data_IF_121096162251
#
_entry.id   IF_121096162251
#
_cell.length_a   1.000
_cell.length_b   1.000
_cell.length_c   1.000
_cell.angle_alpha   90.00
_cell.angle_beta   90.00
_cell.angle_gamma   90.00
#
_symmetry.space_group_name_H-M   'P 1'
#
loop_
_entity.id
_entity.type
_entity.pdbx_description
1 polymer ?
#
# COMPACT_ATOMS: atom_id res chain seq x y z
N UNK A 1 10.07 -19.92 8.67
CA UNK A 1 10.26 -18.10 7.14
C UNK A 1 9.12 -17.34 8.31
N UNK A 2 9.39 -16.42 8.56
CA UNK A 2 8.77 -15.42 9.40
C UNK A 2 7.06 -14.89 8.80
N UNK A 3 6.13 -15.32 9.33
CA UNK A 3 4.65 -15.18 8.76
C UNK A 3 5.00 -13.44 8.57
N UNK A 4 5.69 -12.25 8.95
CA UNK A 4 5.93 -11.09 8.15
C UNK A 4 6.93 -11.03 7.45
N UNK A 5 7.37 -11.74 6.34
CA UNK A 5 8.45 -11.58 5.82
C UNK A 5 8.27 -10.67 4.52
N UNK A 6 8.61 -9.63 4.38
CA UNK A 6 8.33 -8.28 3.62
C UNK A 6 8.92 -8.09 1.95
N UNK A 7 9.90 -9.16 2.15
CA UNK A 7 10.21 -9.79 1.07
C UNK A 7 11.23 -11.18 0.86
N UNK A 8 10.58 -12.15 -0.27
CA UNK A 8 10.92 -13.59 -0.14
C UNK A 8 11.33 -13.61 -1.68
N UNK A 9 12.66 -14.26 -1.84
CA UNK A 9 13.65 -14.58 -2.54
C UNK A 9 13.79 -16.38 -2.70
N UNK A 10 13.58 -16.52 -3.76
CA UNK A 10 14.08 -18.27 -4.33
C UNK A 10 15.51 -17.97 -5.24
N UNK A 11 16.23 -19.06 -4.98
CA UNK A 11 16.99 -19.49 -5.30
C UNK A 11 17.10 -20.70 -6.01
N UNK A 12 16.92 -21.16 -7.57
CA UNK A 12 17.50 -22.53 -7.97
C UNK A 12 19.03 -23.22 -7.92
N UNK A 13 19.70 -22.88 -6.78
CA UNK A 13 20.90 -23.07 -6.71
C UNK A 13 21.41 -23.88 -7.08
N UNK A 14 20.96 -25.17 -7.39
CA UNK A 14 21.53 -26.50 -8.34
C UNK A 14 21.41 -26.07 -9.38
N UNK A 15 20.42 -25.26 -10.22
CA UNK A 15 20.71 -24.77 -11.61
C UNK A 15 22.16 -24.00 -11.69
N UNK A 16 21.71 -22.61 -10.86
CA UNK A 16 22.93 -21.78 -10.47
C UNK A 16 24.35 -22.00 -10.64
N UNK A 17 24.91 -23.59 -9.82
CA UNK A 17 25.97 -23.83 -9.31
C UNK A 17 26.32 -24.55 -11.39
N UNK A 18 25.22 -25.28 -11.61
CA UNK A 18 25.87 -26.07 -12.97
C UNK A 18 26.04 -24.70 -14.41
N UNK A 19 25.70 -23.49 -14.02
CA UNK A 19 25.75 -22.43 -15.18
C UNK A 19 27.63 -21.55 -14.23
N UNK A 20 27.57 -21.62 -13.33
CA UNK A 20 28.51 -20.54 -12.66
C UNK A 20 29.49 -21.67 -12.56
N UNK A 21 30.22 -23.23 -12.41
CA UNK A 21 30.82 -23.67 -11.91
C UNK A 21 32.22 -23.70 -12.62
N UNK A 22 31.92 -23.58 -14.15
CA UNK A 22 32.98 -23.41 -14.84
C UNK A 22 33.75 -22.27 -14.43
N UNK A 23 33.18 -20.91 -14.33
CA UNK A 23 33.75 -19.60 -14.17
C UNK A 23 34.53 -19.81 -12.37
N UNK A 24 34.03 -20.87 -11.96
CA UNK A 24 34.59 -21.24 -10.12
C UNK A 24 35.82 -22.19 -10.20
N UNK A 25 35.79 -23.04 -11.12
CA UNK A 25 36.90 -23.67 -11.82
C UNK A 25 38.05 -22.76 -12.16
N UNK A 26 38.31 -21.82 -13.18
CA UNK A 26 39.10 -20.94 -13.76
C UNK A 26 39.57 -20.33 -12.50
N UNK A 27 38.33 -19.74 -11.85
CA UNK A 27 39.04 -18.79 -10.78
C UNK A 27 40.29 -19.57 -9.92
N UNK A 28 39.35 -20.89 -9.61
CA UNK A 28 40.14 -22.10 -8.52
C UNK A 28 41.37 -22.43 -9.03
N UNK A 29 41.57 -22.57 -10.24
CA UNK A 29 42.75 -22.71 -10.89
C UNK A 29 43.90 -21.62 -11.06
N UNK A 30 43.39 -20.67 -11.66
CA UNK A 30 44.24 -19.63 -11.59
C UNK A 30 44.64 -18.86 -10.16
N UNK A 31 43.67 -19.22 -8.97
CA UNK A 31 43.86 -18.88 -7.53
C UNK A 31 45.28 -19.89 -7.05
N UNK A 32 44.72 -21.14 -6.97
CA UNK A 32 46.21 -21.95 -6.93
C UNK A 32 47.34 -22.14 -7.46
N UNK A 33 47.20 -22.02 -8.35
CA UNK A 33 48.33 -21.50 -8.94
C UNK A 33 49.42 -20.74 -8.54
N UNK A 34 48.66 -19.31 -8.79
CA UNK A 34 49.32 -18.28 -7.88
C UNK A 34 49.73 -18.29 -6.37
N UNK A 35 48.80 -19.07 -5.60
CA UNK A 35 49.17 -19.66 -3.96
C UNK A 35 50.33 -20.77 -4.11
N UNK A 36 50.66 -21.49 -5.18
CA UNK A 36 51.26 -22.36 -4.75
C UNK A 36 52.95 -21.75 -5.27
N UNK A 37 53.10 -21.04 -6.26
CA UNK A 37 54.16 -19.79 -6.98
C UNK A 37 54.34 -18.74 -5.98
N UNK A 38 53.45 -18.50 -5.25
CA UNK A 38 54.15 -17.46 -4.34
C UNK A 38 53.80 -17.45 -3.18
N UNK A 39 53.24 -18.25 -2.02
CA UNK A 39 53.14 -18.46 -1.08
C UNK A 39 53.03 -19.64 -0.46
N UNK A 40 53.44 -20.70 -1.51
CA UNK A 40 53.89 -21.85 -1.09
C UNK A 40 52.83 -22.75 -0.67
N UNK A 41 51.90 -22.70 -0.67
CA UNK A 41 50.26 -23.23 0.07
C UNK A 41 50.36 -23.97 -0.27
N UNK A 42 50.09 -25.79 0.17
CA UNK A 42 49.81 -26.87 -0.28
C UNK A 42 48.42 -26.65 -1.01
N UNK A 43 48.13 -25.86 -1.92
CA UNK A 43 47.01 -26.03 -2.34
C UNK A 43 46.89 -26.57 -3.97
N UNK A 44 46.14 -27.28 -4.58
CA UNK A 44 45.98 -27.92 -5.39
C UNK A 44 44.88 -27.21 -6.46
N UNK A 45 44.44 -27.46 -7.67
CA UNK A 45 43.54 -27.12 -8.17
C UNK A 45 42.67 -28.74 -8.44
N UNK A 46 43.26 -29.56 -8.12
CA UNK A 46 42.30 -30.71 -7.72
C UNK A 46 41.94 -31.15 -6.70
N UNK A 47 41.73 -29.78 -5.86
CA UNK A 47 41.24 -29.78 -4.14
C UNK A 47 40.23 -29.52 -4.59
N UNK A 48 39.41 -28.95 -5.67
CA UNK A 48 38.12 -28.51 -6.11
C UNK A 48 36.88 -29.95 -6.30
N UNK A 49 36.32 -29.92 -5.76
CA UNK A 49 35.54 -31.36 -6.10
C UNK A 49 34.38 -31.59 -7.28
N UNK A 50 34.52 -32.36 -8.11
CA UNK A 50 33.70 -32.46 -9.43
C UNK A 50 32.22 -31.58 -9.51
N UNK A 51 31.83 -31.05 -10.30
CA UNK A 51 30.30 -30.73 -10.08
C UNK A 51 29.19 -31.55 -10.00
N UNK A 52 29.36 -33.01 -10.27
CA UNK A 52 27.95 -33.85 -9.83
C UNK A 52 28.30 -34.29 -8.66
N UNK A 53 29.67 -34.00 -7.84
CA UNK A 53 29.79 -34.70 -6.33
C UNK A 53 29.19 -33.61 -5.65
N UNK A 54 29.56 -32.22 -6.04
CA UNK A 54 28.75 -30.88 -5.30
C UNK A 54 27.29 -30.86 -5.29
N UNK A 55 26.87 -31.21 -6.51
CA UNK A 55 25.35 -31.14 -6.53
C UNK A 55 24.41 -31.61 -5.30
N UNK A 56 25.16 -33.27 -5.55
CA UNK A 56 24.38 -33.71 -3.95
C UNK A 56 24.05 -33.28 -2.67
N UNK A 57 25.01 -31.95 -2.34
CA UNK A 57 24.90 -31.05 -1.40
C UNK A 57 24.26 -30.20 -1.44
N UNK A 58 23.65 -29.51 -2.87
CA UNK A 58 23.18 -28.20 -3.47
C UNK A 58 21.67 -28.37 -3.26
N UNK A 59 20.84 -28.05 -2.18
CA UNK A 59 19.21 -27.62 -2.28
C UNK A 59 19.20 -26.19 -2.99
N UNK A 60 18.12 -25.90 -3.15
CA UNK A 60 17.31 -24.97 -3.57
C UNK A 60 17.27 -23.83 -2.54
N UNK A 61 17.71 -22.75 -2.42
CA UNK A 61 17.77 -21.49 -1.35
C UNK A 61 16.25 -20.27 -0.96
N UNK A 62 15.79 -20.70 -0.19
CA UNK A 62 14.62 -19.73 0.00
C UNK A 62 15.28 -18.31 1.10
N UNK A 63 15.26 -17.10 0.99
CA UNK A 63 15.52 -16.42 1.70
C UNK A 63 14.24 -15.47 2.17
N UNK A 64 14.22 -15.06 3.50
CA UNK A 64 13.16 -14.13 3.72
C UNK A 64 13.73 -12.94 4.39
N UNK A 65 12.64 -11.55 3.99
CA UNK A 65 13.59 -10.32 4.85
C UNK A 65 11.97 -10.20 5.48
N UNK A 66 12.41 -9.67 6.62
CA UNK A 66 11.71 -9.04 7.39
C UNK A 66 12.25 -7.50 8.32
N UNK A 67 11.35 -6.60 8.45
CA UNK A 67 11.27 -5.51 9.27
C UNK A 67 10.50 -5.24 10.45
N UNK A 68 11.00 -5.40 11.22
CA UNK A 68 9.90 -4.92 12.30
C UNK A 68 10.42 -3.34 12.89
N UNK A 69 10.15 -3.19 14.77
CA UNK A 69 10.68 -1.96 14.97
C UNK A 69 12.14 -1.98 15.64
N UNK A 70 12.17 -3.74 15.76
CA UNK A 70 13.61 -4.09 16.64
C UNK A 70 14.91 -4.01 15.44
N UNK A 71 14.55 -4.13 13.89
CA UNK A 71 15.26 -4.24 13.08
C UNK A 71 14.96 -5.04 11.93
N UNK A 72 15.78 -5.35 11.11
CA UNK A 72 15.83 -6.02 9.56
C UNK A 72 16.42 -7.52 10.38
N UNK A 73 15.57 -8.50 9.78
CA UNK A 73 15.92 -9.82 10.30
C UNK A 73 15.86 -10.50 8.95
N UNK A 74 16.97 -11.13 8.22
CA UNK A 74 17.04 -11.99 7.15
C UNK A 74 17.16 -13.42 7.43
N UNK A 75 16.46 -14.17 7.13
CA UNK A 75 16.24 -15.73 7.59
C UNK A 75 16.81 -16.62 6.23
N UNK A 76 17.51 -17.17 5.90
CA UNK A 76 17.74 -17.96 4.86
C UNK A 76 17.53 -19.74 5.28
N UNK A 77 17.29 -20.39 4.36
CA UNK A 77 17.23 -22.05 4.21
C UNK A 77 17.70 -21.90 3.11
N UNK A 78 18.81 -23.13 3.09
CA UNK A 78 20.03 -23.52 2.11
C UNK A 78 20.78 -24.91 2.37
N UNK A 79 21.73 -25.52 1.76
CA UNK A 79 22.38 -26.42 2.26
C UNK A 79 23.99 -25.52 2.32
N UNK A 80 24.20 -24.34 1.65
CA UNK A 80 25.16 -23.77 2.18
C UNK A 80 25.10 -22.69 3.93
N UNK A 81 26.89 -23.05 4.15
CA UNK A 81 26.78 -21.97 5.07
C UNK A 81 26.49 -21.05 5.39
N UNK A 82 26.23 -19.91 6.09
CA UNK A 82 25.68 -18.26 5.79
C UNK A 82 24.73 -18.19 5.08
N UNK A 83 24.03 -19.01 4.46
CA UNK A 83 23.13 -18.63 2.60
C UNK A 83 23.86 -18.38 2.18
N UNK A 84 25.35 -18.91 1.31
CA UNK A 84 26.43 -18.72 0.98
C UNK A 84 26.07 -18.46 -0.50
N UNK A 85 24.77 -18.17 -1.09
CA UNK A 85 24.62 -17.39 -2.35
C UNK A 85 23.57 -15.90 -2.27
N UNK A 86 23.76 -15.45 -0.41
CA UNK A 86 23.54 -14.30 0.02
C UNK A 86 24.52 -13.50 -1.12
N UNK A 87 25.55 -13.40 -0.70
CA UNK A 87 26.74 -12.16 -1.74
C UNK A 87 26.10 -11.89 -2.77
N UNK A 88 25.71 -12.63 -3.77
CA UNK A 88 24.53 -12.15 -4.92
C UNK A 88 23.53 -11.33 -5.03
N UNK A 89 22.59 -11.96 -3.47
CA UNK A 89 21.09 -11.29 -3.35
C UNK A 89 21.33 -10.21 -2.22
N UNK A 90 22.18 -10.02 -1.45
CA UNK A 90 22.39 -8.98 -0.63
C UNK A 90 22.24 -7.14 -1.12
N UNK A 91 22.50 -7.44 -2.14
CA UNK A 91 22.58 -6.02 -2.51
C UNK A 91 21.15 -5.43 -2.99
N UNK A 92 20.28 -6.68 -3.63
CA UNK A 92 18.79 -6.48 -4.15
C UNK A 92 18.07 -6.17 -2.54
N UNK A 93 18.65 -7.18 -1.97
CA UNK A 93 17.56 -6.88 -0.62
C UNK A 93 17.77 -5.94 0.09
N UNK A 94 18.92 -5.25 0.81
CA UNK A 94 19.19 -3.95 1.00
C UNK A 94 18.77 -2.94 0.39
N UNK A 95 18.51 -2.85 -0.69
CA UNK A 95 17.46 -1.93 -1.42
C UNK A 95 16.33 -1.90 -1.24
N UNK A 96 15.85 -3.18 -1.02
CA UNK A 96 14.08 -3.00 -0.97
C UNK A 96 13.75 -2.54 0.24
N UNK A 97 14.70 -3.34 1.51
CA UNK A 97 14.43 -3.32 2.65
C UNK A 97 14.38 -1.59 3.21
N UNK A 98 14.91 -0.44 2.57
CA UNK A 98 14.44 0.94 2.44
C UNK A 98 13.43 1.40 1.72
N UNK A 99 12.87 0.79 0.93
CA UNK A 99 11.78 0.45 0.03
C UNK A 99 10.27 0.39 1.15
N UNK A 100 10.43 0.17 1.83
CA UNK A 100 9.28 -0.76 2.73
C UNK A 100 8.59 0.51 3.65
N UNK A 101 9.02 1.50 4.08
CA UNK A 101 8.68 2.25 4.96
C UNK A 101 7.91 3.54 3.62
N UNK A 102 8.56 3.51 2.78
CA UNK A 102 8.32 4.50 1.78
C UNK A 102 6.97 3.94 0.37
N UNK A 103 7.01 2.46 0.57
CA UNK A 103 5.75 1.98 -0.18
C UNK A 103 4.61 1.80 0.79
N UNK A 104 4.91 1.60 2.08
CA UNK A 104 3.35 2.05 3.14
C UNK A 104 3.14 3.55 2.95
N UNK A 105 3.99 4.41 3.44
CA UNK A 105 3.12 5.54 3.11
C UNK A 105 2.75 6.30 1.68
N UNK A 106 3.55 5.40 0.55
CA UNK A 106 2.78 5.23 -0.51
C UNK A 106 1.45 4.91 -1.09
N UNK A 107 1.18 3.79 -0.40
CA UNK A 107 -0.56 3.31 -0.35
C UNK A 107 -1.42 4.24 0.59
N UNK A 108 -0.98 4.33 1.64
CA UNK A 108 -1.52 5.12 2.63
C UNK A 108 -1.95 6.67 1.62
N UNK A 109 -0.91 7.29 1.43
CA UNK A 109 -1.59 8.53 -0.04
C UNK A 109 -2.42 8.42 -1.30
N UNK A 110 -1.83 7.21 -1.65
CA UNK A 110 -2.51 6.23 -2.68
C UNK A 110 -4.12 6.56 -2.30
N UNK A 111 -4.65 5.59 -1.30
CA UNK A 111 -5.74 5.78 -0.61
C UNK A 111 -6.28 6.77 -0.16
N UNK A 112 -5.95 7.88 0.49
CA UNK A 112 -6.16 9.03 1.05
C UNK A 112 -6.72 9.56 -0.36
N UNK A 113 -5.94 9.38 -1.22
CA UNK A 113 -6.23 10.25 -2.66
C UNK A 113 -7.24 9.42 -3.84
N UNK A 114 -7.65 8.06 -3.29
CA UNK A 114 -8.75 7.50 -3.81
C UNK A 114 -10.19 7.82 -3.29
N UNK A 115 -9.76 8.21 -1.63
CA UNK A 115 -11.03 8.90 -0.99
C UNK A 115 -11.51 10.01 -1.66
N UNK A 116 -10.78 10.67 -1.38
CA UNK A 116 -10.38 12.26 -2.23
C UNK A 116 -11.40 12.16 -3.42
N UNK A 117 -11.09 11.42 -4.63
CA UNK A 117 -11.60 11.17 -5.63
C UNK A 117 -13.14 10.77 -5.65
N UNK A 118 -13.64 9.54 -4.59
CA UNK A 118 -14.81 9.22 -4.52
C UNK A 118 -15.56 10.60 -4.23
N UNK A 119 -15.19 11.42 -3.19
CA UNK A 119 -15.62 12.37 -2.54
C UNK A 119 -15.85 13.89 -3.22
N UNK A 120 -15.02 13.79 -4.48
CA UNK A 120 -15.20 14.63 -5.53
C UNK A 120 -16.35 14.07 -6.62
N UNK A 121 -16.58 13.21 -7.15
CA UNK A 121 -17.23 12.30 -7.22
C UNK A 121 -18.59 12.51 -6.71
N UNK A 122 -19.17 11.94 -5.50
CA UNK A 122 -20.27 12.63 -4.58
C UNK A 122 -20.11 13.99 -4.90
N UNK A 123 -19.05 15.02 -5.03
CA UNK A 123 -19.71 16.45 -4.90
C UNK A 123 -20.33 16.81 -6.23
N UNK A 124 -19.62 16.59 -7.62
CA UNK A 124 -20.47 16.52 -8.71
C UNK A 124 -21.78 16.40 -9.05
N UNK A 125 -21.28 15.10 -8.24
CA UNK A 125 -23.24 14.14 -8.46
C UNK A 125 -24.87 15.20 -7.85
N UNK A 126 -24.37 15.73 -6.51
CA UNK A 126 -24.31 16.90 -5.69
C UNK A 126 -25.18 17.99 -6.29
N UNK A 127 -23.97 18.78 -7.05
CA UNK A 127 -24.42 19.53 -8.04
C UNK A 127 -25.03 19.56 -9.35
N UNK A 128 -24.99 17.87 -9.74
CA UNK A 128 -25.83 17.84 -10.85
C UNK A 128 -27.11 17.56 -11.05
N UNK A 129 -27.44 16.65 -9.56
CA UNK A 129 -28.60 16.83 -8.77
C UNK A 129 -29.28 17.69 -8.14
N UNK A 130 -28.36 18.91 -7.88
CA UNK A 130 -29.00 20.59 -8.12
C UNK A 130 -29.39 21.49 -8.95
N UNK A 131 -28.87 21.33 -10.29
CA UNK A 131 -29.59 21.84 -11.50
C UNK A 131 -30.53 21.42 -11.66
N UNK A 132 -31.21 20.09 -11.38
CA UNK A 132 -32.16 19.98 -11.73
C UNK A 132 -33.39 19.45 -10.63
N UNK A 133 -32.84 19.88 -9.29
CA UNK A 133 -33.82 20.56 -8.25
C UNK A 133 -33.78 21.61 -7.42
N UNK A 134 -33.86 22.63 -8.18
CA UNK A 134 -34.14 24.30 -7.92
C UNK A 134 -32.70 24.16 -6.90
N UNK A 135 -31.56 24.36 -7.04
CA UNK A 135 -30.25 24.67 -6.30
C UNK A 135 -30.53 23.86 -5.13
N UNK A 136 -31.09 22.52 -4.99
CA UNK A 136 -31.47 21.90 -3.63
C UNK A 136 -30.33 20.85 -3.46
N UNK A 137 -29.51 20.26 -2.87
CA UNK A 137 -28.40 19.20 -2.50
C UNK A 137 -29.27 18.02 -2.41
N UNK A 138 -29.01 16.78 -2.68
CA UNK A 138 -29.75 15.65 -2.59
C UNK A 138 -29.96 15.80 -0.91
N UNK A 139 -31.63 14.80 -0.43
CA UNK A 139 -31.74 14.46 0.87
C UNK A 139 -31.22 13.53 1.37
N UNK A 140 -30.51 12.58 1.63
CA UNK A 140 -28.90 12.11 1.47
C UNK A 140 -28.29 11.75 -0.09
N UNK A 141 -27.16 10.62 0.41
CA UNK A 141 -26.56 9.88 -0.22
C UNK A 141 -27.16 8.42 -1.34
N UNK A 142 -28.33 8.32 -0.97
CA UNK A 142 -29.23 6.97 -1.56
C UNK A 142 -29.74 7.72 -2.93
N UNK A 143 -30.15 8.85 -2.71
CA UNK A 143 -31.01 9.62 -3.93
C UNK A 143 -29.63 9.89 -4.83
N UNK A 144 -28.42 10.13 -4.86
CA UNK A 144 -27.57 10.28 -5.84
C UNK A 144 -27.36 8.22 -6.58
N UNK A 145 -27.31 6.94 -6.31
CA UNK A 145 -27.79 6.26 -6.47
C UNK A 145 -28.87 5.68 -7.52
N UNK A 146 -29.92 6.35 -6.77
CA UNK A 146 -30.91 6.23 -7.11
C UNK A 146 -31.50 6.81 -8.38
N UNK A 147 -30.63 8.25 -8.49
CA UNK A 147 -30.90 8.90 -10.11
C UNK A 147 -29.62 8.70 -11.02
N UNK A 148 -28.70 7.46 -10.92
CA UNK A 148 -27.63 6.99 -11.63
C UNK A 148 -26.63 7.87 -11.76
N UNK A 149 -26.34 8.80 -10.28
CA UNK A 149 -25.53 9.98 -10.92
C UNK A 149 -24.02 9.55 -10.08
N UNK A 150 -24.33 8.48 -9.01
CA UNK A 150 -23.01 7.45 -8.79
C UNK A 150 -23.26 6.01 -8.51
N UNK A 151 -22.33 5.16 -8.93
CA UNK A 151 -22.86 3.51 -8.27
C UNK A 151 -22.22 3.20 -6.73
N UNK A 152 -23.02 2.73 -6.12
CA UNK A 152 -22.65 2.69 -4.61
C UNK A 152 -21.51 2.51 -4.32
N UNK A 153 -20.75 1.47 -5.14
CA UNK A 153 -19.53 1.71 -5.08
C UNK A 153 -18.54 3.06 -4.69
N UNK A 154 -18.95 4.35 -5.09
CA UNK A 154 -18.71 5.33 -4.81
C UNK A 154 -18.77 5.73 -3.26
N UNK A 155 -19.77 4.88 -2.60
CA UNK A 155 -20.29 5.62 -1.39
C UNK A 155 -18.89 4.74 0.20
N UNK A 156 -18.07 3.62 -0.82
CA UNK A 156 -17.42 2.74 0.10
C UNK A 156 -15.94 3.60 -0.11
N UNK A 157 -15.00 3.54 1.16
CA UNK A 157 -13.60 3.96 1.29
C UNK A 157 -12.63 3.33 0.81
N UNK A 158 -11.77 3.27 0.07
CA UNK A 158 -10.59 2.58 -0.13
C UNK A 158 -9.78 2.47 1.60
N UNK A 159 -9.74 2.82 2.23
CA UNK A 159 -9.25 2.98 3.56
C UNK A 159 -9.77 1.84 4.16
N UNK A 160 -11.27 1.67 4.05
CA UNK A 160 -11.45 0.81 5.04
C UNK A 160 -10.88 -0.66 5.01
N UNK A 161 -9.87 -1.21 5.98
CA UNK A 161 -9.02 -2.19 5.75
C UNK A 161 -10.11 -3.41 6.48
N UNK A 162 -11.61 -3.37 5.97
CA UNK A 162 -12.07 -4.83 5.74
C UNK A 162 -12.15 -5.66 5.11
N UNK A 163 -12.09 -6.68 4.69
CA UNK A 163 -13.39 -6.95 3.10
C UNK A 163 -14.65 -6.09 2.67
N UNK A 164 -14.62 -5.99 1.46
CA UNK A 164 -15.19 -5.47 0.99
C UNK A 164 -16.36 -6.05 1.12
N UNK A 165 -17.88 -5.53 1.62
CA UNK A 165 -19.35 -6.36 1.90
C UNK A 165 -19.52 -6.31 0.02
N UNK A 166 -20.04 -7.84 -0.06
CA UNK A 166 -20.59 -7.88 -1.44
C UNK A 166 -21.50 -7.07 -1.62
N UNK A 167 -21.84 -6.21 -3.06
CA UNK A 167 -22.86 -5.55 -3.27
C UNK A 167 -23.89 -6.10 -3.44
N UNK A 168 -24.62 -6.17 -2.97
CA UNK A 168 -26.23 -7.29 -3.06
C UNK A 168 -27.02 -6.23 -3.42
N UNK A 169 -27.32 -6.29 -4.78
CA UNK A 169 -28.32 -5.13 -5.05
C UNK A 169 -28.20 -4.01 -5.49
N UNK A 170 -28.99 -2.87 -5.74
CA UNK A 170 -29.14 -1.80 -6.16
C UNK A 170 -28.84 -1.16 -4.93
N UNK A 171 -28.71 -1.21 -3.71
CA UNK A 171 -28.88 -0.61 -2.25
C UNK A 171 -27.67 -1.20 -2.06
N UNK A 172 -26.70 -0.12 -1.40
CA UNK A 172 -25.35 -0.80 -0.72
C UNK A 172 -25.71 -1.38 0.69
N UNK A 173 -25.45 -2.61 0.77
CA UNK A 173 -25.98 -3.49 1.64
C UNK A 173 -25.13 -3.36 3.29
N UNK A 174 -24.56 -1.75 3.43
CA UNK A 174 -24.05 -1.05 4.73
C UNK A 174 -24.28 0.36 4.77
N UNK A 175 -24.18 0.80 5.83
CA UNK A 175 -23.83 2.55 5.87
C UNK A 175 -22.94 2.98 5.11
N UNK A 176 -22.59 3.91 4.35
CA UNK A 176 -21.83 5.07 3.87
C UNK A 176 -20.29 5.34 4.90
N UNK A 177 -19.41 4.84 3.86
CA UNK A 177 -18.16 5.53 4.88
C UNK A 177 -17.93 6.84 4.99
N UNK A 178 -18.64 8.28 3.84
CA UNK A 178 -18.95 9.25 4.14
C UNK A 178 -19.92 9.98 5.35
N UNK A 179 -20.06 10.60 5.73
CA UNK A 179 -20.89 11.35 6.46
C UNK A 179 -21.15 12.73 5.47
N UNK A 180 -22.81 12.93 5.34
CA UNK A 180 -23.49 13.88 4.65
C UNK A 180 -24.27 15.10 5.34
N UNK A 181 -23.65 15.86 5.25
CA UNK A 181 -24.27 17.10 5.57
C UNK A 181 -25.19 18.02 4.89
N UNK A 182 -25.43 17.61 3.53
CA UNK A 182 -26.10 18.16 2.89
C UNK A 182 -27.45 18.27 2.02
N UNK A 183 -28.57 17.71 2.82
CA UNK A 183 -29.76 17.95 2.97
C UNK A 183 -30.49 19.26 2.81
N UNK A 184 -30.28 20.25 4.10
CA UNK A 184 -30.62 21.49 4.35
C UNK A 184 -29.31 22.70 3.69
N UNK A 185 -28.78 22.21 2.43
CA UNK A 185 -27.42 22.99 1.68
C UNK A 185 -28.12 23.20 0.27
N UNK A 186 -28.07 24.30 -0.32
CA UNK A 186 -27.90 24.76 -1.90
C UNK A 186 -26.64 24.69 -2.44
N UNK A 187 -26.30 24.48 -3.61
CA UNK A 187 -25.43 25.30 -4.99
C UNK A 187 -24.79 26.79 -4.30
N UNK A 188 -25.75 27.30 -3.75
CA UNK A 188 -25.92 28.66 -3.07
C UNK A 188 -24.99 28.71 -1.83
N UNK A 189 -25.39 28.27 -1.02
CA UNK A 189 -24.87 28.00 0.41
C UNK A 189 -23.41 28.53 0.44
N UNK A 190 -22.65 29.07 1.43
CA UNK A 190 -21.26 29.31 1.36
C UNK A 190 -20.50 28.26 1.30
N UNK A 191 -19.69 28.63 0.15
CA UNK A 191 -18.56 27.85 0.01
C UNK A 191 -17.46 27.13 0.65
N UNK A 192 -17.41 27.54 1.75
CA UNK A 192 -16.74 27.10 2.89
C UNK A 192 -17.57 26.14 4.06
N UNK A 193 -18.76 26.01 3.66
CA UNK A 193 -19.47 24.77 4.37
C UNK A 193 -19.21 23.53 3.98
N UNK A 194 -19.21 22.90 4.92
CA UNK A 194 -19.38 20.81 4.85
C UNK A 194 -20.72 20.40 4.18
N UNK A 195 -20.30 20.20 3.01
CA UNK A 195 -21.61 18.81 2.28
C UNK A 195 -20.92 17.83 3.44
N UNK A 196 -19.80 17.08 2.70
CA UNK A 196 -19.71 15.62 2.99
C UNK A 196 -18.17 15.63 3.61
N UNK A 197 -18.35 14.77 4.55
CA UNK A 197 -16.87 13.89 4.78
C UNK A 197 -16.18 12.63 5.00
N UNK A 198 -15.32 12.05 5.12
CA UNK A 198 -15.23 10.44 5.20
C UNK A 198 -15.13 10.51 6.40
N UNK A 199 -15.45 9.41 6.99
CA UNK A 199 -15.72 8.98 8.72
C UNK A 199 -13.92 8.86 9.27
N UNK A 200 -13.42 9.84 10.12
CA UNK A 200 -12.22 10.14 10.51
C UNK A 200 -11.71 9.06 11.42
N UNK A 201 -12.36 8.15 11.82
CA UNK A 201 -11.84 6.84 12.45
C UNK A 201 -11.12 5.97 11.42
N UNK A 202 -11.51 6.07 10.23
CA UNK A 202 -10.25 5.37 8.86
C UNK A 202 -9.14 5.78 8.96
N UNK A 203 -9.11 7.03 9.72
CA UNK A 203 -7.82 7.58 9.01
C UNK A 203 -6.97 7.30 11.10
N UNK A 204 -7.23 6.72 11.26
CA UNK A 204 -7.05 6.92 13.31
C UNK A 204 -7.10 8.06 13.82
N UNK A 205 -8.00 8.89 13.46
CA UNK A 205 -8.44 10.14 14.12
C UNK A 205 -7.43 11.40 13.76
N UNK A 206 -6.35 11.04 12.78
CA UNK A 206 -5.47 12.30 12.44
C UNK A 206 -5.94 13.48 11.59
N UNK A 207 -6.73 13.05 11.09
CA UNK A 207 -7.57 13.85 9.92
C UNK A 207 -8.50 13.06 8.94
N UNK A 208 -9.19 13.94 8.14
CA UNK A 208 -10.01 13.42 7.40
C UNK A 208 -10.23 14.13 5.63
N UNK A 209 -10.92 13.44 4.76
CA UNK A 209 -11.05 14.31 3.68
C UNK A 209 -12.17 14.89 3.68
N UNK A 210 -12.68 16.18 3.40
CA UNK A 210 -14.04 16.86 3.29
C UNK A 210 -14.17 17.46 2.16
N UNK A 211 -15.54 17.63 1.26
CA UNK A 211 -16.03 18.00 0.93
C UNK A 211 -17.02 19.25 1.13
N UNK A 212 -16.33 20.23 0.26
CA UNK A 212 -16.91 21.62 0.50
C UNK A 212 -18.34 21.78 -0.58
N UNK A 213 -19.04 22.72 -0.47
CA UNK A 213 -20.54 23.29 -0.97
C UNK A 213 -19.45 23.43 -2.41
N UNK A 214 -18.56 24.25 -2.81
CA UNK A 214 -17.97 24.77 -3.67
C UNK A 214 -16.72 23.99 -4.77
N UNK A 215 -17.58 22.21 -4.05
CA UNK A 215 -16.70 21.04 -4.78
C UNK A 215 -15.52 20.66 -4.87
N UNK A 216 -14.65 21.79 -3.54
CA UNK A 216 -13.43 21.56 -3.21
C UNK A 216 -13.14 20.48 -2.46
N UNK A 217 -12.26 19.19 -2.74
CA UNK A 217 -11.92 18.40 -1.38
C UNK A 217 -10.66 18.69 -1.17
N UNK A 218 -10.62 18.45 0.19
CA UNK A 218 -9.21 18.59 0.95
C UNK A 218 -9.35 17.66 2.28
N UNK A 219 -7.79 17.36 2.42
CA UNK A 219 -7.46 17.12 3.67
C UNK A 219 -7.70 17.96 4.96
N UNK A 220 -8.01 17.66 5.91
CA UNK A 220 -8.57 18.40 6.94
C UNK A 220 -8.07 17.57 8.40
N UNK A 221 -7.08 18.17 9.05
CA UNK A 221 -7.09 17.77 10.40
C UNK A 221 -7.79 18.06 11.17
N UNK A 222 -8.03 17.23 12.20
CA UNK A 222 -8.84 16.91 13.18
C UNK A 222 -9.70 18.40 13.95
N UNK A 223 -8.59 18.96 14.32
CA UNK A 223 -8.94 20.59 15.18
C UNK A 223 -9.74 21.28 14.37
N UNK A 224 -9.25 21.40 12.14
CA UNK A 224 -10.07 22.17 11.69
C UNK A 224 -11.31 21.58 11.44
N UNK A 225 -11.16 20.54 11.23
CA UNK A 225 -12.70 19.51 11.07
C UNK A 225 -13.90 20.08 12.23
N UNK A 226 -13.10 19.85 13.48
CA UNK A 226 -14.34 20.10 14.81
C UNK A 226 -14.91 21.92 14.19
N UNK A 227 -14.08 22.97 14.21
CA UNK A 227 -14.14 24.22 13.94
C UNK A 227 -15.32 24.39 12.95
N UNK A 228 -14.94 23.60 11.51
CA UNK A 228 -15.90 24.07 10.38
C UNK A 228 -17.16 22.88 10.35
N UNK A 229 -17.39 21.33 11.24
CA UNK A 229 -17.99 21.58 11.85
C UNK A 229 -18.94 22.40 12.47
N UNK A 230 -18.61 22.58 13.24
CA UNK A 230 -19.25 23.77 14.17
C UNK A 230 -19.95 24.82 13.78
N UNK A 231 -19.00 25.40 12.74
CA UNK A 231 -19.69 26.47 11.77
C UNK A 231 -20.58 26.02 11.11
N UNK A 232 -20.58 25.28 10.54
CA UNK A 232 -21.80 24.27 9.32
C UNK A 232 -22.97 24.05 9.99
N UNK A 233 -22.85 23.27 11.08
CA UNK A 233 -23.76 22.94 12.38
C UNK A 233 -24.81 24.12 12.88
N UNK A 234 -23.71 25.35 13.07
CA UNK A 234 -24.06 26.67 13.42
C UNK A 234 -25.13 27.30 12.20
N UNK A 235 -24.87 27.34 11.08
CA UNK A 235 -25.39 27.49 9.90
C UNK A 235 -26.53 26.91 9.45
N UNK A 236 -26.73 25.39 9.49
CA UNK A 236 -27.51 24.68 9.58
C UNK A 236 -28.59 24.76 10.43
N UNK A 237 -28.46 25.61 12.29
CA UNK A 237 -29.73 25.79 12.92
C UNK A 237 -30.17 26.73 12.55
N UNK A 238 -29.46 27.79 11.71
CA UNK A 238 -29.99 29.08 11.60
C UNK A 238 -31.54 28.92 10.14
N UNK A 239 -31.28 27.92 9.89
CA UNK A 239 -31.72 28.11 8.60
C UNK A 239 -32.98 26.67 8.46
N UNK A 240 -33.01 26.04 9.40
CA UNK A 240 -33.94 24.63 10.43
C UNK A 240 -35.01 25.94 11.19
N UNK A 241 -35.36 27.45 11.34
CA UNK A 241 -35.67 28.23 12.15
C UNK A 241 -36.20 28.89 11.09
#
# INVERSE_FOLDING_TARGET
LSPSASIITYVNAPHLFRQLYGLALVGWTTGSNIAVGNAKLPITPAMLPSLPKLIKYVSPEIQAVSSDAQGITIESFGSLPDGGLSLISLPMQLLGVRAIPSLGRARSKARRAASAANLKTIGKACLTYAVENRTQFPPNLDALVEHKLITPRTLISPNRGRPRPPVTGTKPARPSDYIYLGPMLTSQSPVDLIVAYEKPDIHGMAGTNVLYVDGRVLWTPMAKLNRQLKRTRDYLAKQGK
#
